data_IF_644230916295
#
_entry.id   IF_644230916295
#
_cell.length_a   1.000
_cell.length_b   1.000
_cell.length_c   1.000
_cell.angle_alpha   90.00
_cell.angle_beta   90.00
_cell.angle_gamma   90.00
#
_symmetry.space_group_name_H-M   'P 1'
#
loop_
_entity.id
_entity.type
_entity.pdbx_description
1 polymer ?
#
# COMPACT_ATOMS: atom_id res chain seq x y z
N UNK A 1 -12.49 -10.35 19.89
CA UNK A 1 -12.94 -11.49 19.20
C UNK A 1 -13.39 -11.19 17.46
N UNK A 2 -13.72 -10.27 17.23
CA UNK A 2 -13.96 -9.86 15.93
C UNK A 2 -13.57 -9.17 15.22
N UNK A 3 -12.11 -8.63 15.35
CA UNK A 3 -11.34 -8.39 14.16
C UNK A 3 -10.62 -9.69 13.81
N UNK A 4 -10.35 -10.80 14.40
CA UNK A 4 -9.52 -12.23 13.91
C UNK A 4 -10.60 -12.87 13.23
N UNK A 5 -11.72 -12.47 12.74
CA UNK A 5 -12.63 -13.32 11.47
C UNK A 5 -12.78 -12.33 10.79
N UNK A 6 -12.79 -10.92 10.40
CA UNK A 6 -12.37 -10.14 9.08
C UNK A 6 -10.95 -10.05 8.63
N UNK A 7 -10.05 -10.13 9.44
CA UNK A 7 -8.59 -11.04 8.52
C UNK A 7 -8.51 -11.90 7.83
N UNK A 8 -9.43 -13.17 8.46
CA UNK A 8 -9.46 -14.95 8.07
C UNK A 8 -10.49 -14.75 6.82
N UNK A 9 -11.34 -13.63 6.42
CA UNK A 9 -12.07 -13.78 5.44
C UNK A 9 -11.74 -12.68 3.96
N UNK A 10 -10.57 -11.73 3.89
CA UNK A 10 -10.08 -11.31 3.20
C UNK A 10 -8.68 -12.40 2.66
N UNK A 11 -8.20 -13.27 3.82
CA UNK A 11 -7.22 -13.90 3.03
C UNK A 11 -8.16 -14.79 2.23
N UNK A 12 -9.18 -15.64 2.51
CA UNK A 12 -9.66 -16.52 1.88
C UNK A 12 -10.21 -15.86 0.54
N UNK A 13 -10.47 -15.12 0.52
CA UNK A 13 -11.20 -14.24 -0.68
C UNK A 13 -9.87 -14.55 -1.66
N UNK A 14 -8.24 -13.73 -1.83
CA UNK A 14 -7.37 -13.44 -2.33
C UNK A 14 -6.93 -15.02 -2.93
N UNK A 15 -7.32 -16.03 -2.20
CA UNK A 15 -7.37 -17.63 -2.34
C UNK A 15 -7.64 -18.08 -3.38
N UNK A 16 -9.25 -17.64 -3.19
CA UNK A 16 -10.06 -18.48 -4.67
C UNK A 16 -9.85 -17.16 -5.66
N UNK A 17 -9.42 -15.90 -5.91
CA UNK A 17 -8.94 -15.35 -7.08
C UNK A 17 -7.77 -16.08 -7.63
N UNK A 18 -6.64 -16.54 -7.07
CA UNK A 18 -5.50 -17.29 -7.72
C UNK A 18 -5.54 -18.57 -8.10
N UNK A 19 -6.59 -18.92 -7.59
CA UNK A 19 -7.15 -20.51 -7.79
C UNK A 19 -7.78 -20.61 -9.54
N UNK A 20 -8.46 -19.80 -9.72
CA UNK A 20 -9.08 -19.52 -10.86
C UNK A 20 -8.40 -18.71 -12.21
N UNK A 21 -7.63 -18.65 -11.60
CA UNK A 21 -6.79 -17.73 -12.91
C UNK A 21 -5.51 -18.70 -13.50
N UNK A 22 -5.06 -19.83 -12.29
CA UNK A 22 -4.38 -21.28 -12.64
C UNK A 22 -5.30 -22.49 -13.16
N UNK A 23 -7.00 -21.99 -13.41
CA UNK A 23 -7.51 -23.32 -13.96
C UNK A 23 -8.50 -23.15 -15.07
N UNK A 24 -7.99 -21.76 -15.86
CA UNK A 24 -8.41 -21.31 -17.20
C UNK A 24 -7.21 -21.64 -18.07
N UNK A 25 -6.23 -21.44 -17.75
CA UNK A 25 -4.99 -21.44 -18.50
C UNK A 25 -4.77 -22.97 -18.72
N UNK A 26 -5.30 -23.97 -17.85
CA UNK A 26 -5.02 -25.54 -18.40
C UNK A 26 -6.05 -26.39 -19.31
N UNK A 27 -7.30 -25.63 -19.45
CA UNK A 27 -8.36 -25.96 -19.98
C UNK A 27 -8.55 -25.49 -21.76
N UNK A 28 -7.95 -24.37 -22.14
CA UNK A 28 -7.96 -23.89 -23.35
C UNK A 28 -6.78 -24.84 -24.66
N UNK A 29 -5.98 -25.33 -23.76
CA UNK A 29 -4.83 -26.00 -24.61
C UNK A 29 -5.55 -27.05 -24.99
N UNK A 30 -6.26 -28.10 -24.20
CA UNK A 30 -6.91 -29.44 -24.64
C UNK A 30 -7.72 -29.35 -25.29
N UNK A 31 -8.57 -27.96 -26.23
CA UNK A 31 -9.70 -27.99 -26.73
C UNK A 31 -9.57 -28.00 -27.89
N UNK A 32 -8.17 -26.88 -28.29
CA UNK A 32 -7.66 -27.02 -29.69
C UNK A 32 -7.22 -28.37 -30.20
N UNK A 33 -6.75 -29.40 -29.57
CA UNK A 33 -6.08 -31.05 -30.05
C UNK A 33 -7.13 -31.49 -30.63
N UNK A 34 -8.57 -31.64 -30.37
CA UNK A 34 -9.20 -32.53 -31.15
C UNK A 34 -10.02 -32.20 -32.77
N UNK A 35 -9.82 -30.73 -33.01
CA UNK A 35 -10.58 -30.77 -34.48
C UNK A 35 -9.35 -30.26 -35.65
N UNK A 36 -8.84 -30.71 -35.49
CA UNK A 36 -7.59 -30.56 -36.49
C UNK A 36 -7.56 -31.89 -37.68
N UNK A 37 -8.31 -32.72 -37.55
CA UNK A 37 -8.40 -34.12 -38.11
C UNK A 37 -9.46 -34.36 -39.28
N UNK A 38 -10.25 -33.80 -40.06
CA UNK A 38 -10.75 -34.10 -40.96
C UNK A 38 -10.53 -33.16 -42.12
N UNK A 39 -10.51 -32.70 -43.31
CA UNK A 39 -10.80 -31.42 -44.29
C UNK A 39 -9.49 -31.55 -45.21
N UNK A 40 -9.53 -33.17 -46.55
CA UNK A 40 -8.96 -33.01 -47.50
C UNK A 40 -9.47 -32.50 -48.44
N UNK A 41 -8.72 -31.53 -49.53
CA UNK A 41 -9.09 -31.15 -50.74
C UNK A 41 -9.50 -30.04 -51.02
N UNK A 42 -8.71 -29.27 -51.02
CA UNK A 42 -9.31 -27.80 -51.54
C UNK A 42 -7.95 -26.63 -51.48
N UNK A 43 -7.49 -26.43 -52.07
CA UNK A 43 -6.56 -25.07 -52.97
C UNK A 43 -5.57 -24.65 -51.42
N UNK A 44 -4.95 -25.46 -51.37
CA UNK A 44 -3.81 -25.21 -50.44
C UNK A 44 -3.06 -24.13 -50.18
N UNK A 45 -2.58 -22.91 -51.13
CA UNK A 45 -1.80 -21.88 -51.18
C UNK A 45 -2.56 -20.37 -50.65
N UNK A 46 -3.50 -20.15 -50.80
CA UNK A 46 -4.56 -19.26 -50.30
C UNK A 46 -4.92 -19.03 -48.66
N UNK A 47 -5.43 -20.56 -48.45
CA UNK A 47 -6.20 -20.60 -47.08
C UNK A 47 -4.97 -20.77 -45.82
N UNK A 48 -3.45 -21.13 -46.13
CA UNK A 48 -2.37 -21.28 -45.36
C UNK A 48 -1.81 -19.94 -45.16
N UNK A 49 -1.94 -19.24 -45.88
CA UNK A 49 -1.70 -17.40 -45.90
C UNK A 49 -2.71 -17.02 -44.82
N UNK A 50 -3.97 -17.24 -44.97
CA UNK A 50 -5.08 -16.47 -44.12
C UNK A 50 -4.47 -16.90 -42.88
N UNK A 51 -4.79 -18.70 -42.64
CA UNK A 51 -4.88 -18.97 -41.19
C UNK A 51 -3.50 -18.48 -40.58
N UNK A 52 -2.18 -18.47 -40.85
CA UNK A 52 -0.91 -17.53 -39.98
C UNK A 52 -0.96 -16.60 -40.15
N UNK A 53 -1.84 -15.42 -40.76
CA UNK A 53 -2.15 -13.96 -40.34
C UNK A 53 -3.09 -13.86 -39.53
N UNK A 54 -3.92 -14.99 -39.39
CA UNK A 54 -5.29 -14.56 -38.11
C UNK A 54 -4.06 -15.11 -36.93
N UNK A 55 -3.61 -16.22 -36.65
CA UNK A 55 -2.15 -16.39 -35.45
C UNK A 55 -1.50 -15.16 -35.53
N UNK A 56 -1.17 -15.25 -36.45
CA UNK A 56 -0.19 -13.84 -35.88
C UNK A 56 -0.66 -12.68 -34.94
N UNK A 57 -2.19 -12.11 -35.85
CA UNK A 57 -2.82 -11.57 -35.22
C UNK A 57 -3.60 -11.71 -33.92
N UNK A 58 -3.94 -12.77 -33.49
CA UNK A 58 -4.33 -13.33 -32.38
C UNK A 58 -2.99 -12.54 -31.25
N UNK A 59 -1.70 -13.29 -31.52
CA UNK A 59 -0.53 -13.13 -30.46
C UNK A 59 -0.25 -11.91 -29.90
N UNK A 60 -0.04 -11.36 -31.15
CA UNK A 60 0.01 -9.18 -31.12
C UNK A 60 -1.13 -8.93 -30.02
N UNK A 61 -2.62 -9.70 -30.18
CA UNK A 61 -3.37 -9.18 -29.39
C UNK A 61 -3.22 -9.53 -27.78
N UNK A 62 -2.77 -10.83 -28.00
CA UNK A 62 -2.66 -11.15 -26.55
C UNK A 62 -1.17 -10.26 -25.92
N UNK A 63 -0.02 -10.07 -26.62
CA UNK A 63 0.45 -9.51 -26.10
C UNK A 63 0.55 -8.09 -25.58
N UNK A 64 -0.58 -7.49 -26.45
CA UNK A 64 -1.09 -5.85 -26.16
C UNK A 64 -1.79 -5.93 -24.79
N UNK A 65 -2.81 -7.25 -24.90
CA UNK A 65 -3.86 -6.98 -24.05
C UNK A 65 -3.13 -7.72 -22.39
N UNK A 66 -2.10 -8.27 -22.56
CA UNK A 66 -1.21 -8.57 -21.44
C UNK A 66 -0.25 -7.44 -21.30
N UNK A 67 0.30 -6.65 -21.97
CA UNK A 67 0.79 -5.58 -21.83
C UNK A 67 0.31 -4.34 -21.32
N UNK A 68 -0.99 -4.25 -21.69
CA UNK A 68 -2.00 -3.04 -20.91
C UNK A 68 -2.35 -3.41 -19.75
N UNK A 69 -2.60 -4.85 -19.34
CA UNK A 69 -2.72 -5.49 -18.10
C UNK A 69 -1.35 -5.53 -16.87
N UNK A 70 -0.57 -5.20 -17.40
CA UNK A 70 0.76 -5.48 -16.40
C UNK A 70 0.90 -3.67 -16.26
N UNK A 71 0.56 -2.23 -17.16
CA UNK A 71 0.65 -1.42 -17.03
C UNK A 71 -0.61 -1.26 -16.14
N UNK A 72 -1.97 -1.18 -16.15
CA UNK A 72 -2.68 -1.03 -15.41
C UNK A 72 -2.66 -1.42 -13.78
N UNK A 73 -2.08 -2.44 -13.81
CA UNK A 73 -1.43 -3.22 -12.08
C UNK A 73 -0.41 -2.32 -11.72
N UNK A 74 0.78 -1.92 -12.33
CA UNK A 74 1.48 -1.15 -12.33
C UNK A 74 1.32 -0.23 -11.40
N UNK A 75 0.35 1.05 -12.56
CA UNK A 75 -0.25 1.67 -11.98
C UNK A 75 -1.21 1.87 -10.34
N UNK A 76 -1.95 1.07 -10.36
CA UNK A 76 -2.74 0.55 -9.15
C UNK A 76 -2.42 0.34 -7.92
N UNK A 77 -0.76 -0.46 -7.99
CA UNK A 77 0.55 -0.14 -7.25
C UNK A 77 1.11 0.58 -6.73
N UNK A 78 1.12 1.34 -7.79
CA UNK A 78 2.10 3.27 -8.08
C UNK A 78 1.01 3.63 -6.85
N UNK A 79 -0.26 3.84 -6.86
CA UNK A 79 -1.04 4.25 -6.10
C UNK A 79 -1.61 3.68 -5.43
N UNK A 80 -1.54 3.10 -4.79
CA UNK A 80 -1.32 2.13 -3.16
C UNK A 80 0.11 2.28 -2.54
N UNK A 81 1.25 2.25 -3.34
CA UNK A 81 2.42 2.85 -2.83
C UNK A 81 2.12 4.30 -2.41
N UNK A 82 1.95 5.12 -2.62
CA UNK A 82 1.42 6.72 -2.70
C UNK A 82 0.80 6.48 -1.31
N UNK A 83 -0.57 5.90 -0.73
CA UNK A 83 -1.07 5.98 -0.16
C UNK A 83 -0.53 5.14 1.41
N UNK A 84 0.13 4.05 0.76
CA UNK A 84 0.54 3.46 1.96
C UNK A 84 1.84 4.52 2.40
N UNK A 85 2.90 5.06 1.89
CA UNK A 85 3.69 6.19 2.38
C UNK A 85 3.14 7.28 2.73
N UNK A 86 1.69 7.52 2.16
CA UNK A 86 1.17 8.80 2.85
C UNK A 86 0.53 8.32 4.61
N UNK A 87 -0.03 6.90 4.87
CA UNK A 87 -0.24 6.61 5.75
C UNK A 87 0.61 6.59 6.85
N UNK A 88 1.69 5.80 6.45
CA UNK A 88 3.22 5.87 7.48
C UNK A 88 3.77 7.48 7.80
N UNK A 89 3.58 8.59 6.89
CA UNK A 89 3.78 9.82 7.18
C UNK A 89 2.85 10.61 8.09
N UNK A 90 1.99 10.05 7.93
CA UNK A 90 0.34 10.68 9.07
C UNK A 90 0.62 10.01 10.06
N UNK A 91 1.08 8.60 10.44
CA UNK A 91 1.81 7.73 11.76
C UNK A 91 2.64 8.98 12.05
N UNK A 92 3.75 8.70 11.67
CA UNK A 92 4.76 9.28 11.96
C UNK A 92 4.87 10.82 12.69
N UNK A 93 3.59 11.77 11.88
CA UNK A 93 3.60 12.99 12.65
C UNK A 93 2.58 12.91 13.91
N UNK A 94 1.78 11.87 13.42
CA UNK A 94 0.76 11.62 14.95
C UNK A 94 1.56 10.98 15.84
N UNK A 95 2.24 9.97 15.77
CA UNK A 95 3.26 9.94 17.21
C UNK A 95 4.15 10.89 17.98
N UNK A 96 4.44 11.99 16.68
CA UNK A 96 5.01 13.09 17.25
C UNK A 96 4.21 13.71 18.11
N UNK A 97 3.10 14.07 17.81
CA UNK A 97 1.90 15.16 18.72
C UNK A 97 1.59 14.62 20.01
N UNK A 98 1.63 16.00 20.59
CA UNK A 98 1.37 15.75 22.40
C UNK A 98 0.49 15.07 22.88
N UNK A 99 -0.07 14.81 22.28
CA UNK A 99 -1.16 13.54 22.45
C UNK A 99 -0.17 11.80 23.18
N UNK A 100 0.66 11.64 22.57
CA UNK A 100 1.41 10.54 22.85
C UNK A 100 2.90 11.07 23.35
N UNK A 101 3.26 12.18 24.07
CA UNK A 101 4.53 12.23 24.81
C UNK A 101 4.58 12.16 25.87
N UNK A 102 3.69 11.41 26.67
CA UNK A 102 3.88 10.73 27.65
C UNK A 102 3.47 9.04 27.59
N UNK A 103 2.98 8.85 26.75
CA UNK A 103 2.49 7.14 26.45
C UNK A 103 3.45 6.59 27.55
N UNK A 104 2.58 5.04 28.22
CA UNK A 104 3.13 4.16 28.94
C UNK A 104 4.07 3.30 27.86
N UNK A 105 4.82 2.54 28.66
CA UNK A 105 5.93 1.63 27.94
C UNK A 105 4.94 0.67 27.26
N UNK A 106 4.02 -0.06 27.72
CA UNK A 106 3.25 -0.98 27.47
C UNK A 106 2.36 -0.17 25.77
N UNK A 107 1.82 0.86 25.68
CA UNK A 107 1.83 2.05 24.87
C UNK A 107 2.40 2.18 23.96
N UNK A 108 3.85 2.64 24.17
CA UNK A 108 4.90 2.68 22.98
C UNK A 108 5.23 1.69 22.62
N UNK A 109 4.89 0.10 22.87
CA UNK A 109 5.26 -1.06 22.24
C UNK A 109 4.18 -1.58 21.27
N UNK A 110 2.90 -0.73 21.34
CA UNK A 110 1.55 -0.77 20.31
C UNK A 110 2.29 0.12 19.74
N UNK A 111 2.05 1.79 19.63
CA UNK A 111 2.85 2.27 18.84
C UNK A 111 3.65 1.84 17.55
N UNK A 112 4.91 1.24 18.20
CA UNK A 112 5.77 0.66 17.24
C UNK A 112 5.44 -0.30 16.61
N UNK A 113 4.53 -1.11 17.02
CA UNK A 113 4.46 -2.35 16.14
C UNK A 113 3.57 -1.94 15.13
N UNK A 114 2.59 -1.18 15.50
CA UNK A 114 1.98 -0.16 14.34
C UNK A 114 3.01 0.15 13.24
N UNK A 115 3.71 0.93 13.68
CA UNK A 115 4.76 1.62 12.86
C UNK A 115 5.76 0.45 11.87
N UNK A 116 5.66 -0.61 12.74
CA UNK A 116 6.37 -2.06 11.90
C UNK A 116 5.12 -2.71 10.77
N UNK A 117 4.03 -2.50 10.87
CA UNK A 117 2.93 -3.05 9.98
C UNK A 117 3.05 -2.02 8.86
N UNK A 118 2.79 -0.27 8.92
CA UNK A 118 3.05 0.12 7.99
C UNK A 118 4.32 0.71 7.15
N UNK A 119 5.56 -0.14 8.09
CA UNK A 119 6.85 -0.30 6.93
C UNK A 119 6.64 -1.20 6.02
N UNK A 120 6.19 -2.54 7.09
CA UNK A 120 6.45 -3.53 5.72
C UNK A 120 5.24 -3.57 5.02
N UNK A 121 4.04 -2.82 5.13
CA UNK A 121 2.75 -2.86 3.85
C UNK A 121 3.50 -1.89 2.38
N UNK A 122 4.44 -1.10 3.40
CA UNK A 122 5.07 -0.23 2.40
C UNK A 122 6.09 -0.92 1.61
N UNK A 123 7.02 -1.75 2.11
CA UNK A 123 7.95 -2.43 1.28
C UNK A 123 7.41 -3.56 0.65
N UNK A 124 6.34 -4.36 0.92
CA UNK A 124 5.25 -5.46 0.35
C UNK A 124 5.18 -4.62 -0.83
N UNK A 125 4.40 -3.72 -1.08
CA UNK A 125 3.53 -2.76 -2.04
C UNK A 125 4.66 -2.31 -2.94
N UNK A 126 5.90 -2.00 -2.55
CA UNK A 126 7.32 -1.67 -3.61
C UNK A 126 7.94 -2.72 -3.94
N UNK A 127 7.64 -4.14 -3.35
CA UNK A 127 8.47 -5.00 -3.95
C UNK A 127 7.48 -5.68 -5.06
N UNK A 128 6.27 -5.75 -4.81
CA UNK A 128 5.36 -6.04 -5.49
C UNK A 128 4.98 -5.08 -7.12
N UNK A 129 5.46 -3.85 -7.38
CA UNK A 129 5.72 -2.63 -7.88
C UNK A 129 6.91 -3.15 -8.51
N UNK A 130 8.15 -3.52 -7.91
CA UNK A 130 9.08 -3.58 -8.39
C UNK A 130 9.33 -4.62 -9.40
N UNK A 131 8.06 -5.89 -9.04
CA UNK A 131 8.16 -7.26 -9.78
C UNK A 131 7.20 -6.99 -10.82
N UNK A 132 6.28 -6.31 -10.70
CA UNK A 132 5.96 -5.90 -11.95
C UNK A 132 6.36 -5.03 -13.13
N UNK A 133 7.30 -3.90 -12.64
CA UNK A 133 7.86 -2.96 -13.34
C UNK A 133 8.96 -4.04 -14.29
N UNK A 134 9.87 -4.66 -13.54
CA UNK A 134 10.47 -5.99 -14.03
C UNK A 134 9.94 -6.69 -15.36
N UNK A 135 8.45 -7.28 -14.98
CA UNK A 135 7.72 -8.13 -16.13
C UNK A 135 7.68 -7.15 -17.37
N UNK A 136 7.03 -5.72 -17.16
CA UNK A 136 7.49 -5.26 -17.85
C UNK A 136 8.08 -4.73 -18.69
N UNK A 137 9.07 -5.10 -18.23
CA UNK A 137 10.73 -4.62 -19.13
C UNK A 137 10.96 -5.27 -19.61
N UNK A 138 10.51 -6.69 -19.39
CA UNK A 138 10.85 -7.93 -19.98
C UNK A 138 10.21 -8.49 -21.13
N UNK A 139 9.01 -8.10 -21.59
CA UNK A 139 7.78 -8.03 -22.33
C UNK A 139 8.86 -7.67 -23.86
N UNK A 140 8.29 -8.57 -24.59
CA UNK A 140 8.39 -8.32 -25.92
C UNK A 140 9.18 -6.92 -26.97
N UNK A 141 9.76 -5.98 -27.69
CA UNK A 141 9.62 -5.54 -28.07
C UNK A 141 8.77 -5.00 -29.21
N UNK A 142 7.24 -4.15 -29.27
CA UNK A 142 6.77 -4.08 -29.98
C UNK A 142 7.32 -3.53 -31.55
N UNK A 143 8.38 -3.25 -32.19
CA UNK A 143 8.96 -2.69 -33.08
C UNK A 143 9.02 -3.63 -33.90
N UNK A 144 9.38 -4.96 -33.63
CA UNK A 144 9.95 -6.07 -34.10
C UNK A 144 8.16 -6.73 -34.78
N UNK A 145 7.40 -5.89 -34.43
CA UNK A 145 5.62 -6.53 -34.67
C UNK A 145 5.01 -5.21 -35.44
N UNK A 146 5.61 -4.22 -35.89
CA UNK A 146 4.69 -3.33 -36.59
C UNK A 146 4.07 -3.40 -38.14
N UNK A 147 5.01 -4.21 -38.96
CA UNK A 147 4.71 -3.95 -39.96
C UNK A 147 3.76 -4.44 -40.78
N UNK A 148 2.55 -4.86 -40.32
CA UNK A 148 1.07 -5.78 -40.76
C UNK A 148 -0.10 -4.80 -40.41
N UNK A 149 0.12 -3.69 -39.65
CA UNK A 149 -0.96 -2.68 -39.86
C UNK A 149 -1.71 -2.30 -41.07
N UNK A 150 -1.96 -3.03 -41.41
CA UNK A 150 -3.41 -2.60 -42.50
C UNK A 150 -3.86 -1.28 -42.04
N UNK A 151 -3.47 -0.13 -43.06
CA UNK A 151 -4.72 1.24 -43.21
C UNK A 151 -5.45 2.18 -42.51
N UNK A 152 -6.12 1.41 -41.16
CA UNK A 152 -7.02 1.95 -40.50
C UNK A 152 -6.40 2.33 -39.16
N UNK A 153 -5.77 2.15 -38.88
CA UNK A 153 -5.05 2.65 -37.33
C UNK A 153 -3.49 4.10 -37.56
N UNK A 154 -3.26 4.77 -37.15
CA UNK A 154 -2.79 5.76 -37.63
C UNK A 154 -1.23 5.39 -37.10
N UNK A 155 -0.23 4.54 -37.41
CA UNK A 155 0.73 4.10 -37.05
C UNK A 155 1.91 4.73 -36.54
N UNK A 156 1.70 6.05 -36.79
CA UNK A 156 2.50 7.30 -36.47
C UNK A 156 2.09 7.19 -34.87
N UNK A 157 0.76 7.09 -34.22
CA UNK A 157 -0.19 7.66 -32.96
C UNK A 157 0.36 6.92 -31.85
N UNK A 158 0.48 5.39 -32.78
CA UNK A 158 0.41 4.29 -31.92
C UNK A 158 2.25 3.98 -31.78
N UNK A 159 3.14 4.23 -32.16
CA UNK A 159 4.56 4.20 -32.10
C UNK A 159 4.89 5.53 -31.21
N UNK A 160 3.68 6.72 -31.39
CA UNK A 160 4.67 7.60 -30.40
C UNK A 160 4.29 7.64 -29.37
N UNK A 161 3.02 6.95 -28.79
CA UNK A 161 2.42 6.40 -27.71
C UNK A 161 3.31 5.35 -27.29
N UNK A 162 3.48 4.25 -27.69
CA UNK A 162 4.96 3.61 -26.91
C UNK A 162 6.10 4.01 -26.72
N UNK A 163 6.28 4.95 -27.70
CA UNK A 163 7.86 5.42 -27.29
C UNK A 163 7.54 6.36 -26.05
N UNK A 164 6.87 7.50 -25.85
CA UNK A 164 6.39 7.92 -24.70
C UNK A 164 6.35 7.46 -23.66
N UNK A 165 5.35 6.21 -23.78
CA UNK A 165 5.31 4.96 -22.78
C UNK A 165 6.83 4.58 -22.14
N UNK A 166 7.49 3.62 -23.10
CA UNK A 166 8.66 3.55 -22.57
C UNK A 166 9.66 4.54 -21.81
N UNK A 167 9.52 6.23 -22.31
CA UNK A 167 10.15 6.78 -21.80
C UNK A 167 9.87 7.33 -20.63
N UNK A 168 8.55 7.17 -20.53
CA UNK A 168 7.68 7.08 -18.94
C UNK A 168 8.71 5.98 -17.93
N UNK A 169 8.50 4.80 -18.64
CA UNK A 169 8.87 3.68 -17.96
C UNK A 169 10.53 3.93 -17.54
N UNK A 170 10.93 4.26 -18.27
CA UNK A 170 12.58 4.57 -18.07
C UNK A 170 12.80 5.69 -17.15
N UNK A 171 11.70 6.83 -17.25
CA UNK A 171 11.83 7.93 -15.79
C UNK A 171 11.43 7.59 -15.03
N UNK A 172 10.54 6.53 -14.81
CA UNK A 172 9.97 5.95 -13.35
C UNK A 172 11.75 4.73 -12.82
N UNK A 173 12.57 4.09 -13.67
CA UNK A 173 13.39 4.14 -13.49
C UNK A 173 14.63 4.72 -12.81
N UNK A 174 14.74 6.28 -13.62
CA UNK A 174 15.66 6.92 -12.94
C UNK A 174 15.29 7.31 -11.45
N UNK A 175 13.46 7.70 -11.22
CA UNK A 175 13.52 8.28 -10.18
C UNK A 175 13.92 6.77 -8.62
N UNK A 176 13.87 6.18 -9.36
CA UNK A 176 14.78 4.90 -8.60
C UNK A 176 16.64 5.05 -8.07
N UNK A 177 16.65 5.79 -9.31
CA UNK A 177 18.23 5.95 -9.21
C UNK A 177 18.61 7.33 -8.98
N UNK A 178 17.69 7.99 -8.81
CA UNK A 178 18.06 9.54 -8.45
C UNK A 178 17.88 9.63 -6.70
N UNK A 179 17.54 8.26 -5.79
CA UNK A 179 17.22 8.27 -4.50
C UNK A 179 18.69 8.86 -4.41
N UNK A 180 19.99 8.57 -4.63
CA UNK A 180 21.32 8.89 -4.05
C UNK A 180 21.27 10.49 -4.81
N UNK A 181 22.20 11.22 -3.57
CA UNK A 181 22.12 12.52 -3.64
C UNK A 181 23.56 12.83 -4.18
N UNK A 182 23.34 13.50 -5.58
CA UNK A 182 24.80 14.17 -5.83
C UNK A 182 24.52 14.85 -7.25
N UNK A 183 24.50 16.16 -6.97
CA UNK A 183 24.58 16.94 -8.43
C UNK A 183 23.93 17.76 -9.40
N UNK A 184 24.33 18.52 -10.39
CA UNK A 184 22.59 19.35 -10.50
C UNK A 184 22.30 19.73 -11.80
N UNK A 185 21.36 19.80 -11.76
CA UNK A 185 20.30 20.88 -12.55
C UNK A 185 20.84 20.37 -14.24
N UNK A 186 19.78 19.99 -15.12
CA UNK A 186 19.37 19.72 -16.58
C UNK A 186 17.84 20.38 -16.50
N UNK A 187 17.34 21.71 -16.83
CA UNK A 187 16.05 21.66 -16.72
C UNK A 187 15.19 20.66 -17.35
N UNK A 188 14.12 20.38 -16.47
CA UNK A 188 12.74 19.46 -16.77
C UNK A 188 11.99 20.85 -17.62
N UNK A 189 11.40 19.75 -18.51
CA UNK A 189 10.25 20.16 -19.55
C UNK A 189 8.96 21.06 -18.80
N UNK A 190 8.27 21.84 -19.33
CA UNK A 190 7.32 22.56 -18.14
C UNK A 190 6.19 21.16 -18.31
N UNK A 191 6.26 21.16 -16.70
CA UNK A 191 4.70 20.51 -15.86
C UNK A 191 3.70 20.60 -16.43
N UNK A 192 2.74 19.63 -17.08
CA UNK A 192 1.56 19.98 -17.90
C UNK A 192 0.23 20.84 -16.36
N UNK A 193 0.27 21.98 -17.00
CA UNK A 193 -0.90 22.59 -15.53
C UNK A 193 -1.48 21.69 -14.62
N UNK A 194 -1.77 22.18 -13.16
CA UNK A 194 -1.65 21.21 -12.26
C UNK A 194 -3.28 21.69 -12.00
N UNK A 195 -4.31 20.67 -12.60
CA UNK A 195 -6.07 20.81 -12.30
C UNK A 195 -6.05 21.85 -11.26
N UNK A 196 -5.86 21.92 -10.26
CA UNK A 196 -5.97 22.36 -8.92
C UNK A 196 -5.93 24.30 -9.06
N UNK A 197 -4.64 24.34 -10.50
CA UNK A 197 -4.86 26.42 -10.65
C UNK A 197 -5.19 26.70 -11.25
N UNK A 198 -5.99 25.70 -11.97
CA UNK A 198 -7.24 26.13 -13.24
C UNK A 198 -8.03 27.46 -12.60
N UNK A 199 -8.28 28.73 -13.30
CA UNK A 199 -9.29 29.67 -12.60
C UNK A 199 -10.96 29.19 -13.93
N UNK A 200 -12.20 29.81 -12.98
CA UNK A 200 -13.26 29.42 -13.88
C UNK A 200 -13.49 29.82 -14.59
N UNK A 201 -12.82 30.29 -15.47
CA UNK A 201 -12.71 30.61 -17.24
C UNK A 201 -12.41 29.94 -17.86
N UNK A 202 -10.74 29.47 -17.29
CA UNK A 202 -10.27 28.30 -18.07
C UNK A 202 -11.66 26.71 -17.74
N UNK A 203 -11.77 26.04 -16.57
CA UNK A 203 -12.87 25.58 -16.95
C UNK A 203 -14.44 25.57 -17.58
N UNK A 204 -14.65 27.14 -17.80
CA UNK A 204 -15.92 27.38 -18.42
C UNK A 204 -15.52 26.80 -20.05
N UNK A 205 -14.25 27.25 -20.41
CA UNK A 205 -13.39 27.36 -21.61
C UNK A 205 -13.55 25.60 -21.75
N UNK A 206 -12.88 25.04 -21.29
CA UNK A 206 -12.75 23.39 -21.33
C UNK A 206 -13.79 22.62 -21.26
N UNK A 207 -15.07 23.27 -20.42
CA UNK A 207 -16.17 22.56 -20.35
C UNK A 207 -17.29 23.09 -21.75
N UNK A 208 -16.97 24.22 -22.55
CA UNK A 208 -17.54 24.45 -23.66
C UNK A 208 -16.72 23.68 -24.95
N UNK A 209 -15.67 23.50 -24.82
CA UNK A 209 -15.23 22.92 -26.20
C UNK A 209 -15.69 21.49 -26.20
N UNK A 210 -15.09 20.90 -24.62
CA UNK A 210 -16.19 19.53 -24.84
C UNK A 210 -17.68 19.41 -25.33
N UNK A 211 -18.32 20.33 -24.97
CA UNK A 211 -19.85 20.63 -25.37
C UNK A 211 -19.95 20.76 -26.96
N UNK A 212 -18.73 21.20 -27.48
CA UNK A 212 -18.54 21.49 -29.11
C UNK A 212 -18.19 20.68 -29.83
N UNK A 213 -17.72 19.64 -28.82
CA UNK A 213 -16.90 18.09 -29.26
C UNK A 213 -18.49 17.23 -29.14
N UNK A 214 -18.84 17.42 -28.14
CA UNK A 214 -20.09 16.53 -27.95
C UNK A 214 -21.04 16.95 -29.22
N UNK A 215 -21.24 17.88 -29.45
CA UNK A 215 -22.12 18.43 -30.43
C UNK A 215 -22.07 17.94 -31.55
N UNK A 216 -20.52 18.07 -32.11
CA UNK A 216 -19.87 17.94 -33.32
C UNK A 216 -20.03 16.20 -33.46
N UNK A 217 -20.10 15.02 -32.63
CA UNK A 217 -19.86 13.89 -32.28
C UNK A 217 -21.48 13.29 -32.57
N UNK A 218 -22.96 14.11 -32.13
CA UNK A 218 -24.04 14.27 -32.20
C UNK A 218 -24.57 14.46 -33.71
N UNK A 219 -23.57 15.64 -34.00
CA UNK A 219 -24.22 16.01 -35.81
C UNK A 219 -23.46 14.91 -36.73
N UNK A 220 -22.53 14.34 -36.47
CA UNK A 220 -22.19 13.13 -37.37
C UNK A 220 -23.10 12.28 -37.00
N UNK A 221 -22.98 11.69 -36.14
CA UNK A 221 -24.29 10.29 -35.67
C UNK A 221 -25.39 10.15 -36.39
N UNK A 222 -26.15 11.90 -36.47
CA UNK A 222 -27.38 11.87 -36.99
C UNK A 222 -27.43 12.68 -38.53
N UNK A 223 -25.80 12.58 -39.09
CA UNK A 223 -25.78 13.30 -40.36
C UNK A 223 -25.85 11.79 -41.67
N UNK A 224 -24.79 10.77 -40.38
CA UNK A 224 -24.94 9.27 -41.30
C UNK A 224 -25.88 8.40 -41.31
N UNK A 225 -26.88 8.70 -40.38
CA UNK A 225 -28.07 8.00 -40.40
C UNK A 225 -29.07 8.54 -40.95
N UNK A 226 -29.00 9.86 -41.53
CA UNK A 226 -30.09 10.75 -42.61
C UNK A 226 -29.67 10.62 -43.43
N UNK A 227 -28.40 10.01 -44.57
CA UNK A 227 -28.07 10.75 -45.79
C UNK A 227 -27.95 8.98 -46.64
N UNK A 228 -28.47 8.11 -45.40
CA UNK A 228 -28.51 6.70 -46.17
C UNK A 228 -30.24 6.57 -46.75
N UNK A 229 -30.87 7.55 -46.33
CA UNK A 229 -32.11 7.12 -46.91
C UNK A 229 -33.04 8.21 -48.16
N UNK A 230 -32.23 9.05 -48.88
CA UNK A 230 -32.15 10.13 -49.95
C UNK A 230 -32.77 9.43 -51.39
N UNK A 231 -32.55 8.37 -51.55
CA UNK A 231 -32.89 7.61 -52.93
C UNK A 231 -33.20 6.30 -52.97
N UNK A 232 -34.73 6.32 -52.76
CA UNK A 232 -35.58 5.33 -52.88
C UNK A 232 -36.54 5.22 -54.10
N UNK A 233 -37.07 6.95 -54.03
CA UNK A 233 -38.48 7.18 -54.69
C UNK A 233 -37.67 7.73 -56.02
N UNK A 234 -36.33 8.03 -56.17
CA UNK A 234 -35.79 8.39 -57.82
C UNK A 234 -35.66 6.67 -58.26
N UNK A 235 -34.92 6.04 -57.56
CA UNK A 235 -35.32 4.30 -57.85
C UNK A 235 -37.03 3.74 -58.33
N UNK A 236 -37.58 4.04 -57.38
CA UNK A 236 -38.75 3.92 -57.95
C UNK A 236 -39.41 4.00 -58.91
N UNK A 237 -39.55 5.39 -59.56
CA UNK A 237 -40.04 6.30 -60.75
C UNK A 237 -39.07 5.77 -61.77
N UNK A 238 -38.07 5.30 -61.93
CA UNK A 238 -37.18 4.61 -63.28
C UNK A 238 -37.81 3.50 -63.44
N UNK A 239 -37.73 2.42 -62.41
CA UNK A 239 -38.83 1.33 -62.76
C UNK A 239 -40.16 1.90 -63.35
N UNK A 240 -41.07 2.53 -62.65
CA UNK A 240 -42.34 2.73 -63.56
C UNK A 240 -42.58 3.12 -64.91
N UNK A 241 -41.34 3.55 -65.38
CA UNK A 241 -41.13 4.23 -66.43
C UNK A 241 -40.52 3.05 -67.73
N UNK A 242 -40.24 2.34 -66.95
CA UNK A 242 -39.48 0.90 -68.36
C UNK A 242 -40.91 -0.05 -68.19
N UNK A 243 -41.50 -0.23 -67.55
CA UNK A 243 -42.99 -1.36 -67.85
C UNK A 243 -43.39 -0.91 -68.61
N UNK A 244 -43.81 0.43 -68.99
CA UNK A 244 -44.76 0.77 -70.11
C UNK A 244 -44.37 0.41 -71.21
N UNK A 245 -43.28 0.23 -71.98
CA UNK A 245 -42.62 0.25 -73.06
C UNK A 245 -42.09 -1.31 -73.65
N UNK A 246 -42.70 -2.58 -73.08
CA UNK A 246 -42.02 -3.86 -73.81
C UNK A 246 -43.14 -4.24 -73.61
N UNK A 247 -44.31 -4.00 -74.27
CA UNK A 247 -45.04 -5.14 -74.62
C UNK A 247 -45.12 -5.39 -76.04
N UNK A 248 -44.32 -6.92 -76.88
CA UNK A 248 -44.65 -7.74 -77.43
C UNK A 248 -43.32 -8.40 -77.40
N UNK A 249 -43.01 -10.09 -77.23
CA UNK A 249 -42.53 -10.56 -78.15
C UNK A 249 -42.26 -11.89 -76.74
N UNK A 250 -42.82 -13.25 -77.75
CA UNK A 250 -42.61 -14.55 -76.96
C UNK A 250 -42.54 -14.91 -75.46
N UNK A 251 -43.70 -15.87 -75.41
CA UNK A 251 -44.05 -16.63 -74.07
C UNK A 251 -42.92 -17.37 -73.50
N UNK A 252 -42.21 -17.91 -73.90
CA UNK A 252 -40.92 -18.77 -73.71
C UNK A 252 -39.87 -17.27 -72.36
N UNK A 253 -39.63 -15.91 -73.16
CA UNK A 253 -39.01 -15.07 -72.29
C UNK A 253 -39.77 -14.58 -71.31
N UNK A 254 -41.24 -14.52 -70.96
CA UNK A 254 -42.45 -14.07 -70.12
C UNK A 254 -41.83 -15.36 -69.20
N UNK A 255 -41.89 -16.56 -69.57
CA UNK A 255 -41.98 -17.42 -68.40
C UNK A 255 -40.40 -17.62 -67.52
N UNK A 256 -39.14 -17.48 -68.60
CA UNK A 256 -37.84 -17.30 -67.61
C UNK A 256 -38.04 -15.68 -66.93
N UNK A 257 -38.59 -15.13 -67.16
CA UNK A 257 -38.24 -13.74 -66.24
C UNK A 257 -39.04 -13.67 -64.95
N UNK A 258 -40.40 -14.23 -65.12
CA UNK A 258 -41.48 -15.07 -64.31
C UNK A 258 -40.41 -16.06 -63.32
N UNK A 259 -40.04 -16.51 -63.55
CA UNK A 259 -38.82 -17.57 -63.02
C UNK A 259 -37.60 -16.90 -62.11
N UNK A 260 -36.96 -16.04 -62.83
CA UNK A 260 -36.24 -15.12 -61.85
C UNK A 260 -36.92 -14.09 -61.34
N UNK A 261 -38.16 -13.70 -61.41
CA UNK A 261 -39.02 -12.44 -60.22
C UNK A 261 -39.21 -13.87 -59.03
N UNK A 262 -39.79 -14.67 -59.44
CA UNK A 262 -39.84 -16.02 -58.16
C UNK A 262 -38.93 -15.97 -57.35
N UNK A 263 -37.60 -15.71 -58.00
CA UNK A 263 -36.56 -16.64 -57.32
C UNK A 263 -36.09 -15.02 -56.96
N UNK A 264 -36.17 -14.32 -57.24
CA UNK A 264 -35.89 -12.56 -56.40
C UNK A 264 -36.72 -12.07 -55.21
N UNK A 265 -38.00 -12.33 -55.38
CA UNK A 265 -39.36 -12.79 -53.97
C UNK A 265 -38.46 -13.46 -53.65
N UNK A 266 -38.31 -15.02 -53.97
CA UNK A 266 -37.61 -15.86 -52.99
C UNK A 266 -36.30 -15.74 -52.09
N UNK A 267 -35.39 -15.14 -52.55
CA UNK A 267 -34.42 -14.33 -51.85
C UNK A 267 -34.69 -13.14 -51.09
N UNK A 268 -35.71 -12.11 -51.61
CA UNK A 268 -36.39 -11.21 -50.76
C UNK A 268 -36.81 -11.91 -49.23
N UNK A 269 -37.95 -12.70 -49.53
CA UNK A 269 -38.57 -13.39 -48.18
C UNK A 269 -37.19 -14.07 -47.50
N UNK A 270 -36.73 -14.52 -48.04
CA UNK A 270 -35.17 -15.02 -47.05
C UNK A 270 -34.74 -14.19 -46.57
N UNK A 271 -34.32 -12.95 -47.36
CA UNK A 271 -33.44 -11.89 -46.41
C UNK A 271 -34.46 -11.06 -45.13
N UNK A 272 -36.03 -10.95 -46.11
CA UNK A 272 -36.87 -10.60 -44.59
C UNK A 272 -37.11 -11.71 -43.77
N UNK A 273 -36.91 -12.98 -43.82
CA UNK A 273 -37.37 -14.21 -42.58
C UNK A 273 -35.82 -13.78 -42.12
N UNK A 274 -34.35 -13.81 -42.67
CA UNK A 274 -33.55 -13.98 -41.96
C UNK A 274 -33.49 -12.71 -40.31
N UNK A 275 -33.74 -11.08 -41.26
CA UNK A 275 -33.94 -10.00 -40.57
C UNK A 275 -35.02 -10.02 -39.27
N UNK A 276 -35.85 -10.39 -39.66
CA UNK A 276 -37.30 -10.79 -38.69
C UNK A 276 -36.73 -12.15 -37.49
N UNK A 277 -35.83 -12.92 -37.92
CA UNK A 277 -35.23 -13.66 -36.95
C UNK A 277 -34.53 -13.11 -35.97
N UNK A 278 -33.46 -12.30 -37.08
CA UNK A 278 -32.40 -10.91 -35.92
C UNK A 278 -32.99 -10.83 -35.00
N UNK A 279 -34.07 -10.10 -35.46
CA UNK A 279 -34.92 -8.82 -34.37
C UNK A 279 -35.76 -9.97 -33.18
N UNK A 280 -36.29 -10.82 -33.22
CA UNK A 280 -36.93 -11.56 -32.60
C UNK A 280 -35.39 -12.24 -31.66
N UNK A 281 -34.23 -12.30 -32.09
CA UNK A 281 -33.21 -13.02 -31.16
C UNK A 281 -32.93 -12.04 -30.05
N UNK A 282 -32.68 -11.05 -30.79
CA UNK A 282 -32.56 -9.23 -30.27
C UNK A 282 -33.70 -9.35 -29.13
N UNK A 283 -34.96 -9.30 -29.64
CA UNK A 283 -35.97 -8.77 -28.63
C UNK A 283 -35.81 -9.77 -27.42
N UNK A 284 -35.21 -11.16 -27.76
CA UNK A 284 -34.95 -11.93 -26.61
C UNK A 284 -34.10 -11.88 -25.90
N UNK A 285 -32.69 -11.37 -26.19
CA UNK A 285 -31.67 -11.19 -25.49
C UNK A 285 -32.05 -9.48 -24.20
N UNK A 286 -32.30 -8.46 -25.22
CA UNK A 286 -32.98 -7.30 -24.35
C UNK A 286 -34.32 -7.66 -23.37
N UNK A 287 -34.68 -8.72 -23.41
CA UNK A 287 -36.01 -9.28 -22.69
C UNK A 287 -35.14 -9.53 -21.26
N UNK A 288 -34.07 -10.33 -21.17
CA UNK A 288 -33.17 -10.99 -20.22
C UNK A 288 -32.42 -10.27 -20.09
N UNK A 289 -32.04 -8.96 -20.51
CA UNK A 289 -30.90 -7.44 -20.05
C UNK A 289 -31.84 -7.26 -19.16
N UNK A 290 -33.52 -6.76 -19.91
CA UNK A 290 -34.22 -6.24 -18.46
C UNK A 290 -34.94 -6.88 -17.31
N UNK A 291 -34.72 -8.32 -17.39
CA UNK A 291 -34.94 -9.14 -16.33
C UNK A 291 -33.02 -8.99 -15.45
N UNK A 292 -32.20 -9.24 -15.92
CA UNK A 292 -30.79 -8.62 -14.98
C UNK A 292 -31.29 -7.31 -14.38
N UNK A 293 -31.26 -6.22 -15.15
CA UNK A 293 -31.51 -5.01 -14.61
C UNK A 293 -32.44 -5.26 -13.52
N UNK A 294 -33.68 -5.38 -13.81
CA UNK A 294 -34.50 -5.80 -12.74
C UNK A 294 -33.94 -5.98 -11.24
N UNK A 295 -33.14 -7.52 -11.79
CA UNK A 295 -32.74 -7.90 -9.93
C UNK A 295 -31.63 -6.95 -9.42
N UNK A 296 -30.63 -6.15 -10.69
CA UNK A 296 -29.64 -5.74 -9.74
C UNK A 296 -30.37 -4.17 -8.99
N UNK A 297 -31.96 -3.92 -9.86
CA UNK A 297 -32.46 -2.57 -8.89
C UNK A 297 -33.36 -3.03 -7.91
N UNK A 298 -33.52 -4.34 -8.04
CA UNK A 298 -33.63 -4.97 -6.01
C UNK A 298 -32.85 -5.04 -5.44
N UNK A 299 -31.61 -5.40 -6.05
CA UNK A 299 -30.45 -5.22 -4.93
C UNK A 299 -29.72 -4.20 -4.58
N UNK A 300 -29.88 -3.18 -5.07
CA UNK A 300 -29.35 -1.99 -4.98
C UNK A 300 -30.36 -1.09 -3.38
N UNK A 301 -32.03 -1.30 -4.19
CA UNK A 301 -33.33 -0.81 -3.19
C UNK A 301 -32.84 -1.85 -1.99
N UNK A 302 -32.14 -3.16 -1.44
CA UNK A 302 -32.07 -3.63 -0.04
C UNK A 302 -30.97 -3.10 -0.15
N UNK A 303 -29.65 -3.01 -0.67
CA UNK A 303 -28.42 -2.26 -0.07
C UNK A 303 -28.64 -0.63 0.46
N UNK A 304 -29.54 0.21 -0.31
CA UNK A 304 -30.15 1.17 0.14
C UNK A 304 -30.73 1.08 1.55
N UNK A 305 -31.60 -0.22 1.82
CA UNK A 305 -32.43 -0.58 3.01
C UNK A 305 -31.47 -0.33 4.30
N UNK A 306 -30.74 -1.25 3.73
CA UNK A 306 -29.69 -1.53 5.05
C UNK A 306 -29.08 -0.60 5.62
N UNK A 307 -28.43 0.50 4.54
CA UNK A 307 -27.58 1.48 4.49
C UNK A 307 -28.38 2.59 5.50
N UNK A 308 -29.45 3.10 5.00
CA UNK A 308 -30.63 3.79 5.81
C UNK A 308 -30.75 3.11 7.33
N UNK A 309 -31.00 1.60 7.89
CA UNK A 309 -31.21 1.21 8.71
C UNK A 309 -29.54 1.32 9.63
N UNK A 310 -28.67 0.96 8.95
CA UNK A 310 -27.73 1.58 9.62
C UNK A 310 -27.37 3.09 9.94
N UNK A 311 -27.70 4.11 8.95
CA UNK A 311 -27.37 5.63 9.64
C UNK A 311 -28.31 5.90 10.65
N UNK A 312 -29.75 5.05 10.86
CA UNK A 312 -30.23 5.14 12.24
C UNK A 312 -29.76 4.90 13.29
N UNK A 313 -29.42 3.35 13.68
CA UNK A 313 -28.58 2.74 14.57
C UNK A 313 -27.60 4.45 14.59
N UNK A 314 -26.39 4.31 13.94
CA UNK A 314 -25.44 5.20 13.83
C UNK A 314 -26.28 6.62 14.58
N UNK A 315 -27.24 7.19 14.44
CA UNK A 315 -28.12 8.14 15.45
C UNK A 315 -28.17 7.78 16.30
N UNK A 316 -28.59 6.76 17.20
CA UNK A 316 -28.43 6.18 18.62
C UNK A 316 -28.15 6.27 18.99
N UNK A 317 -26.39 5.25 18.40
CA UNK A 317 -25.51 5.46 19.15
C UNK A 317 -24.96 6.72 20.07
N UNK A 318 -24.63 7.62 18.39
CA UNK A 318 -24.75 9.11 18.78
C UNK A 318 -25.25 9.53 20.19
N UNK A 319 -26.67 9.71 20.34
CA UNK A 319 -27.48 10.24 21.23
C UNK A 319 -26.64 9.59 22.25
N UNK A 320 -27.00 8.25 22.48
CA UNK A 320 -26.33 7.49 23.99
C UNK A 320 -24.76 8.25 24.10
N UNK A 321 -24.08 8.11 23.54
CA UNK A 321 -22.37 8.88 23.49
C UNK A 321 -22.81 10.07 24.23
N UNK A 322 -23.28 10.73 23.75
CA UNK A 322 -23.50 12.77 23.82
C UNK A 322 -24.44 12.60 25.09
N UNK A 323 -25.16 11.66 25.58
CA UNK A 323 -25.83 11.77 26.79
C UNK A 323 -24.46 11.07 28.20
N UNK A 324 -23.92 10.19 27.35
CA UNK A 324 -22.78 9.06 28.35
C UNK A 324 -21.63 11.00 28.61
N UNK A 325 -21.53 11.36 27.75
CA UNK A 325 -20.58 12.69 27.64
C UNK A 325 -20.72 13.47 28.55
N UNK A 326 -22.31 14.32 28.47
CA UNK A 326 -22.97 14.87 29.61
C UNK A 326 -23.21 14.77 30.89
N UNK A 327 -23.32 12.80 30.79
CA UNK A 327 -23.39 12.67 32.75
C UNK A 327 -21.75 12.75 33.11
N UNK A 328 -20.83 12.14 32.55
CA UNK A 328 -19.49 12.52 32.75
C UNK A 328 -18.77 13.54 32.97
N UNK A 329 -19.34 14.14 32.33
CA UNK A 329 -19.14 16.09 32.53
C UNK A 329 -19.74 16.72 33.62
N UNK A 330 -21.05 16.17 34.22
CA UNK A 330 -21.32 16.82 35.43
C UNK A 330 -20.89 16.10 36.57
N UNK A 331 -20.31 14.75 36.44
CA UNK A 331 -19.51 13.93 37.15
C UNK A 331 -18.20 14.54 37.79
N UNK A 332 -17.90 15.07 36.69
CA UNK A 332 -16.41 16.03 36.52
C UNK A 332 -16.52 17.50 37.35
N UNK A 333 -17.80 17.44 36.93
CA UNK A 333 -18.12 19.00 37.25
C UNK A 333 -18.04 19.56 38.85
N UNK A 334 -18.92 17.91 39.79
CA UNK A 334 -19.30 17.69 40.93
C UNK A 334 -17.86 17.12 41.87
N UNK A 335 -16.72 16.68 41.26
CA UNK A 335 -15.42 16.28 41.56
C UNK A 335 -14.81 17.42 41.59
N UNK A 336 -14.77 17.62 42.93
CA UNK A 336 -14.23 19.26 43.14
C UNK A 336 -12.98 18.93 43.08
N UNK A 337 -12.00 20.27 42.38
CA UNK A 337 -10.54 20.23 42.07
C UNK A 337 -9.93 19.79 43.38
N UNK A 338 -8.84 18.64 43.56
CA UNK A 338 -7.96 18.64 44.49
C UNK A 338 -7.17 19.89 45.06
N UNK A 339 -7.19 20.71 46.19
CA UNK A 339 -6.69 20.97 46.69
C UNK A 339 -5.11 21.28 45.85
N UNK A 340 -4.74 22.40 45.15
CA UNK A 340 -3.37 22.30 44.67
C UNK A 340 -2.15 22.00 45.95
N UNK A 341 -1.31 21.25 45.58
CA UNK A 341 -0.46 20.33 46.18
C UNK A 341 0.14 21.70 46.88
N UNK A 342 0.57 22.03 47.92
CA UNK A 342 1.15 22.74 48.73
C UNK A 342 2.60 23.09 47.72
N UNK A 343 3.23 24.25 47.95
CA UNK A 343 4.48 24.66 46.94
C UNK A 343 5.56 23.51 47.70
N UNK A 344 6.46 23.24 47.16
CA UNK A 344 7.38 22.09 47.88
C UNK A 344 8.40 22.79 48.80
N UNK A 345 8.97 22.56 50.16
CA UNK A 345 9.27 23.72 51.05
C UNK A 345 10.59 23.74 50.49
N UNK A 346 11.11 24.98 50.71
CA UNK A 346 12.14 25.43 50.31
C UNK A 346 13.45 24.34 50.51
N UNK A 347 14.79 24.30 49.76
CA UNK A 347 15.80 23.65 50.59
C UNK A 347 16.12 23.83 51.37
N UNK A 348 16.14 25.27 51.63
CA UNK A 348 16.82 26.20 52.68
C UNK A 348 16.15 25.68 54.04
N UNK A 349 14.58 25.16 54.39
CA UNK A 349 13.68 24.69 55.28
C UNK A 349 14.24 23.46 55.88
N UNK A 350 14.78 22.49 54.67
CA UNK A 350 15.54 21.06 54.94
C UNK A 350 16.71 20.95 55.61
N UNK A 351 17.70 22.14 55.18
CA UNK A 351 18.99 22.19 54.82
C UNK A 351 19.43 22.25 56.64
N UNK A 352 18.69 22.95 57.50
CA UNK A 352 18.96 22.74 58.89
C UNK A 352 18.79 21.43 59.79
N UNK A 353 17.46 20.90 59.38
CA UNK A 353 17.58 19.60 59.77
C UNK A 353 18.19 18.15 59.15
N UNK A 354 18.71 18.40 57.87
CA UNK A 354 19.46 17.25 57.49
C UNK A 354 21.01 17.70 58.24
N UNK A 355 21.36 18.94 58.29
CA UNK A 355 22.61 19.41 58.83
C UNK A 355 22.74 18.34 60.45
N UNK A 356 21.88 18.80 60.96
CA UNK A 356 21.36 18.20 62.24
C UNK A 356 21.37 17.01 62.32
N UNK A 357 20.12 15.77 61.76
CA UNK A 357 20.72 14.45 61.29
C UNK A 357 21.87 14.14 61.30
N UNK A 358 22.29 14.58 59.89
CA UNK A 358 23.98 14.21 59.66
C UNK A 358 24.61 14.37 60.75
N UNK A 359 24.88 15.49 60.96
CA UNK A 359 25.81 15.47 62.25
C UNK A 359 25.98 14.72 63.97
N UNK A 360 24.33 14.52 63.75
CA UNK A 360 24.13 13.43 65.17
C UNK A 360 24.63 12.02 64.26
N UNK A 361 24.01 11.52 63.81
CA UNK A 361 24.83 10.42 62.84
C UNK A 361 26.08 10.12 62.38
N UNK A 362 26.57 11.09 62.40
CA UNK A 362 28.15 11.33 62.17
C UNK A 362 28.82 10.94 63.59
N UNK A 363 28.39 11.89 64.28
CA UNK A 363 28.85 12.34 66.11
C UNK A 363 28.89 10.72 66.96
N UNK A 364 27.65 10.02 66.52
CA UNK A 364 27.35 8.48 66.95
C UNK A 364 28.55 7.59 66.48
N UNK A 365 28.76 7.86 65.33
CA UNK A 365 29.53 7.07 64.40
C UNK A 365 30.81 7.12 64.20
N UNK A 366 31.16 8.46 64.68
CA UNK A 366 32.92 9.03 64.96
C UNK A 366 33.18 8.86 66.08
N UNK A 367 32.37 8.82 67.27
CA UNK A 367 32.60 8.23 68.80
C UNK A 367 32.98 6.88 68.45
N UNK A 368 32.03 6.10 68.19
CA UNK A 368 32.50 5.08 68.43
C UNK A 368 34.08 4.33 67.52
N UNK A 369 34.52 5.12 66.59
CA UNK A 369 35.71 4.57 65.70
C UNK A 369 36.82 5.31 66.48
N UNK A 370 36.62 6.49 67.39
CA UNK A 370 37.23 7.27 68.15
C UNK A 370 37.94 6.69 69.12
N UNK A 371 36.74 6.15 69.74
CA UNK A 371 36.74 5.18 71.24
C UNK A 371 37.86 3.83 70.67
N UNK A 372 36.92 3.01 69.66
CA UNK A 372 38.42 1.81 68.87
C UNK A 372 39.59 2.29 69.00
N UNK A 373 39.77 3.78 68.23
CA UNK A 373 41.31 3.91 67.62
C UNK A 373 42.04 4.33 69.22
N UNK A 374 41.25 5.00 70.03
CA UNK A 374 41.96 5.44 71.54
C UNK A 374 42.71 4.17 72.00
N UNK A 375 41.53 3.12 72.44
CA UNK A 375 41.54 1.53 72.88
C UNK A 375 42.70 0.70 71.93
N UNK A 376 42.93 0.71 70.84
CA UNK A 376 43.94 -0.02 70.08
C UNK A 376 45.09 0.90 70.27
N UNK A 377 45.25 1.88 70.29
CA UNK A 377 46.69 2.85 70.53
C UNK A 377 46.91 2.52 71.96
N UNK A 378 46.24 2.42 72.97
CA UNK A 378 46.78 1.97 74.37
C UNK A 378 47.02 0.86 74.71
N UNK A 379 46.43 -0.14 74.02
CA UNK A 379 46.93 -1.10 73.75
C UNK A 379 48.25 -1.71 73.21
N UNK A 380 48.22 -1.14 71.78
CA UNK A 380 49.43 -0.97 70.72
C UNK A 380 50.74 -0.63 71.96
N UNK A 381 50.26 0.31 72.56
CA UNK A 381 51.32 1.32 73.69
C UNK A 381 51.68 0.31 74.87
N UNK A 382 51.03 -0.71 75.18
CA UNK A 382 51.37 -1.42 76.66
C UNK A 382 52.17 -2.42 75.78
N UNK A 383 51.71 -2.71 74.74
CA UNK A 383 52.41 -4.38 73.62
C UNK A 383 53.92 -3.63 73.84
N UNK A 384 54.20 -2.54 73.08
CA UNK A 384 55.49 -1.94 73.00
C UNK A 384 56.44 -1.80 74.26
N UNK A 385 55.75 -1.54 75.57
CA UNK A 385 56.32 -1.50 76.85
C UNK A 385 56.66 -2.52 77.08
N UNK A 386 55.89 -3.94 77.06
CA UNK A 386 56.93 -5.03 77.48
C UNK A 386 57.65 -5.32 75.89
N UNK A 387 57.68 -5.19 75.06
CA UNK A 387 58.42 -5.42 73.88
C UNK A 387 59.49 -4.47 74.40
N UNK A 388 59.84 -3.27 74.30
CA UNK A 388 61.22 -2.73 75.33
C UNK A 388 61.76 -3.75 76.74
N UNK A 389 60.61 -3.81 77.56
CA UNK A 389 61.15 -4.80 78.60
C UNK A 389 61.67 -6.17 78.57
N UNK A 390 60.89 -6.79 77.59
CA UNK A 390 61.51 -7.73 77.05
C UNK A 390 63.05 -7.82 76.60
N UNK A 391 63.21 -6.59 75.80
CA UNK A 391 64.22 -6.46 75.21
C UNK A 391 65.62 -6.17 75.87
N UNK A 392 64.99 -5.61 77.55
CA UNK A 392 65.92 -4.67 77.99
C UNK A 392 66.23 -5.45 78.95
N UNK A 393 65.72 -6.84 79.37
CA UNK A 393 65.78 -7.55 80.56
C UNK A 393 67.40 -8.17 80.57
N UNK A 394 67.42 -8.70 79.39
CA UNK A 394 69.00 -9.13 79.66
C UNK A 394 69.94 -8.16 80.00
N UNK A 395 69.95 -6.95 79.36
CA UNK A 395 70.60 -6.12 79.83
C UNK A 395 70.83 -5.55 81.36
N UNK A 396 69.92 -5.55 81.86
CA UNK A 396 69.21 -5.53 82.98
C UNK A 396 69.78 -6.54 84.15
N UNK A 397 70.00 -7.83 83.44
CA UNK A 397 70.12 -8.84 84.04
C UNK A 397 71.77 -9.20 84.23
N UNK A 398 72.52 -8.62 82.55
CA UNK A 398 73.91 -8.48 82.84
C UNK A 398 73.95 -7.23 83.62
N UNK A 399 73.56 -6.63 83.53
CA UNK A 399 74.02 -5.13 84.73
C UNK A 399 74.01 -5.84 86.42
N UNK A 400 73.31 -6.47 86.21
CA UNK A 400 73.10 -7.01 88.01
C UNK A 400 74.07 -8.26 88.08
N UNK A 401 74.20 -8.90 87.37
CA UNK A 401 74.87 -9.97 87.33
C UNK A 401 77.18 -9.58 87.62
N UNK A 402 76.91 -8.85 86.91
CA UNK A 402 78.41 -7.46 87.17
C UNK A 402 78.13 -6.18 88.30
N UNK A 403 77.21 -6.43 88.85
CA UNK A 403 77.04 -5.94 90.27
C UNK A 403 77.20 -6.66 91.18
N UNK A 404 76.70 -7.32 91.53
CA UNK A 404 76.86 -8.83 92.23
C UNK A 404 78.49 -9.50 92.34
N UNK A 405 78.94 -9.63 90.99
CA UNK A 405 80.22 -9.97 90.80
C UNK A 405 81.24 -8.98 91.63
N UNK A 406 81.20 -7.68 91.36
CA UNK A 406 81.68 -6.46 92.23
C UNK A 406 81.43 -6.81 93.50
N UNK A 407 80.36 -6.78 93.80
CA UNK A 407 79.91 -7.19 96.09
C UNK A 407 80.82 -8.54 95.87
N UNK A 408 80.59 -9.10 95.63
CA UNK A 408 81.69 -10.32 95.56
C UNK A 408 83.05 -10.10 95.98
N UNK A 409 84.05 -9.55 94.74
CA UNK A 409 84.98 -9.30 95.10
C UNK A 409 85.64 -7.78 95.75
N UNK A 410 84.27 -7.16 96.42
CA UNK A 410 84.44 -6.60 97.34
C UNK A 410 84.66 -7.08 98.83
N UNK A 411 83.58 -8.16 99.12
CA UNK A 411 83.07 -8.97 100.06
C UNK A 411 84.93 -9.39 100.55
N UNK A 412 85.68 -10.49 99.56
CA UNK A 412 86.66 -11.23 99.07
C UNK A 412 87.71 -10.42 99.93
N UNK A 413 88.36 -9.21 99.22
CA UNK A 413 89.06 -8.08 99.49
C UNK A 413 88.86 -7.55 101.18
N UNK A 414 87.29 -7.95 102.12
CA UNK A 414 87.15 -7.36 103.11
C UNK A 414 87.40 -8.81 104.28
N UNK A 415 87.73 -10.17 103.34
CA UNK A 415 87.75 -11.48 104.30
C UNK A 415 89.64 -11.47 104.34
N UNK A 416 90.31 -10.75 103.20
CA UNK A 416 91.74 -11.32 103.07
C UNK A 416 92.26 -10.07 103.70
N UNK A 417 91.74 -8.74 104.67
CA UNK A 417 91.77 -8.42 105.73
C UNK A 417 92.00 -8.25 106.99
N UNK A 418 90.68 -9.17 107.07
CA UNK A 418 90.66 -10.25 108.34
C UNK A 418 91.05 -10.72 108.97
N UNK A 419 92.48 -11.54 107.98
CA UNK A 419 93.08 -13.02 108.58
C UNK A 419 94.74 -12.09 108.51
#
# INVERSE_FOLDING_TARGET
MSEALRDQTTLNSLANVTADANSFAENEDAQEAHHSAQSEGGSDTDDSERTTWKALRNKRRDIYSTTIKYFENAVHLQIELEAAEADLSRWKTQQLSARYSRASPATRRILDEQRLRYSQTVADVRQRLKSVVKVLSELPDFAEHAEALSGEVDQQELITYTSQMKEWIRSLNLLNRVSQPTGPSTPLPEKPDDPKTWTWDQIEASVRALDELSNTVVENLYMQRYTLNIDVDSRLTVIRDEEAKKQSTSNLTRAVGLLDDANNVGDKLEMSSNHTAAVITGMAQDEEELVQLRNKLSELEDAQHQMRSYLEQYREWKAEDDAKIQELTERLRILKPLPKPLPAPRIEDIRQSMCELVNNSLGEIGSQVVEKLSLACAQNNEELVKEIYTKLQPTLDLTASIFEHAKRQRGELQLIRSV
#
